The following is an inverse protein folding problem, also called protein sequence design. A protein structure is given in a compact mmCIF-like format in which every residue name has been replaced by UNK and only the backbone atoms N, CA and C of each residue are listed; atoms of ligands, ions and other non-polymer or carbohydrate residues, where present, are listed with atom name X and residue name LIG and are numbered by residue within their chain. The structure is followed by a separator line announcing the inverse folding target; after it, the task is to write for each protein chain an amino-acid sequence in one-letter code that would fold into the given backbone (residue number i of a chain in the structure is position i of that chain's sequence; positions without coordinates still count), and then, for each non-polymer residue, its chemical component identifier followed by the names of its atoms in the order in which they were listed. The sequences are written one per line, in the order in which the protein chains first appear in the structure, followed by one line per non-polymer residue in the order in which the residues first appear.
data_IF_715098919180
#
_entry.id   IF_715098919180
#
_cell.length_a   1.000
_cell.length_b   1.000
_cell.length_c   1.000
_cell.angle_alpha   90.00
_cell.angle_beta   90.00
_cell.angle_gamma   90.00
#
_symmetry.space_group_name_H-M   'P 1'
#
loop_
_entity.id
_entity.type
_entity.pdbx_description
1 polymer ?
#
# COMPACT_ATOMS: atom_id res chain seq x y z
N UNK A 1 11.73 1.38 -14.96
CA UNK A 1 10.36 0.81 -14.37
C UNK A 1 12.02 0.43 -12.51
N UNK A 2 11.10 0.97 -11.60
CA UNK A 2 12.22 0.50 -10.73
C UNK A 2 12.06 -0.99 -10.26
N UNK A 3 13.14 -2.00 -9.93
CA UNK A 3 12.85 -3.17 -9.96
C UNK A 3 13.69 -3.41 -8.20
N UNK A 4 13.21 -4.19 -7.47
CA UNK A 4 13.80 -4.94 -6.73
C UNK A 4 14.70 -5.89 -7.14
N UNK A 5 15.85 -5.74 -6.33
CA UNK A 5 17.06 -6.63 -6.93
C UNK A 5 17.35 -7.80 -5.48
N UNK A 6 17.93 -9.00 -5.52
CA UNK A 6 17.85 -9.69 -4.57
C UNK A 6 17.49 -9.77 -3.07
N UNK A 7 15.51 -10.27 -3.51
CA UNK A 7 14.78 -10.41 -2.82
C UNK A 7 14.33 -11.73 -2.77
N UNK A 8 13.63 -12.29 -1.28
CA UNK A 8 12.92 -12.93 -1.44
C UNK A 8 11.49 -12.25 -1.79
N UNK A 9 10.32 -13.52 -2.57
CA UNK A 9 9.44 -13.39 -2.26
C UNK A 9 8.10 -14.40 -2.46
N UNK A 10 7.04 -13.84 -1.59
CA UNK A 10 5.94 -14.86 -0.86
C UNK A 10 5.19 -15.33 -2.22
N UNK A 11 4.85 -16.96 -2.82
CA UNK A 11 4.42 -17.54 -3.73
C UNK A 11 2.54 -17.28 -3.22
N UNK A 12 2.50 -17.31 -2.08
CA UNK A 12 1.17 -16.88 -1.64
C UNK A 12 0.03 -15.61 -1.77
N UNK A 13 -0.43 -14.76 -2.43
CA UNK A 13 -1.18 -13.33 -2.23
C UNK A 13 -1.60 -13.08 -1.09
N UNK A 14 -1.53 -12.69 -0.22
CA UNK A 14 -2.42 -11.90 0.34
C UNK A 14 -3.57 -10.89 -0.22
N UNK A 15 -4.76 -11.67 -0.01
CA UNK A 15 -6.18 -11.37 -0.32
C UNK A 15 -6.75 -10.67 0.44
N UNK A 16 -7.45 -9.27 0.05
CA UNK A 16 -8.15 -8.49 1.05
C UNK A 16 -9.73 -8.22 0.31
N UNK A 17 -10.75 -8.25 0.42
CA UNK A 17 -11.70 -7.71 -0.29
C UNK A 17 -12.15 -8.07 -1.02
N UNK A 18 -12.51 -9.27 -1.10
CA UNK A 18 -12.65 -10.06 -2.23
C UNK A 18 -12.01 -10.58 -3.22
N UNK A 19 -10.52 -9.76 -3.24
CA UNK A 19 -9.70 -9.95 -4.42
C UNK A 19 -9.26 -8.30 -5.00
N UNK A 20 -10.66 -7.65 -4.24
CA UNK A 20 -10.11 -6.13 -4.36
C UNK A 20 -8.95 -5.12 -4.15
N UNK A 21 -8.14 -6.19 -3.51
CA UNK A 21 -6.69 -5.54 -2.94
C UNK A 21 -6.04 -6.90 -2.98
N UNK A 22 -4.75 -6.95 -4.10
CA UNK A 22 -4.31 -7.57 -3.65
C UNK A 22 -2.66 -7.46 -3.48
N UNK A 23 -1.75 -8.48 -2.84
CA UNK A 23 -0.20 -7.72 -2.60
C UNK A 23 0.47 -8.57 -2.25
N UNK A 24 2.09 -8.65 -2.74
CA UNK A 24 2.86 -10.31 -2.75
C UNK A 24 4.17 -9.45 -1.10
N UNK A 25 4.21 -10.12 -0.48
CA UNK A 25 5.03 -9.65 0.49
C UNK A 25 6.45 -10.12 0.01
N UNK A 26 7.82 -8.92 -0.06
CA UNK A 26 9.00 -8.91 -0.18
C UNK A 26 9.67 -8.80 0.23
N UNK A 27 10.99 -9.76 1.15
CA UNK A 27 11.80 -9.43 1.76
C UNK A 27 13.33 -9.32 1.44
N UNK A 28 13.86 -8.32 1.74
CA UNK A 28 15.55 -8.12 1.64
C UNK A 28 16.42 -8.79 1.94
N UNK A 29 17.67 -8.71 2.07
CA UNK A 29 18.65 -9.36 2.53
C UNK A 29 19.19 -9.09 4.18
N UNK A 30 18.92 -7.20 3.99
CA UNK A 30 18.50 -6.74 5.48
C UNK A 30 17.74 -6.77 7.03
N UNK A 31 16.63 -7.64 5.93
CA UNK A 31 15.51 -8.61 6.80
C UNK A 31 14.42 -6.82 6.95
N UNK A 32 14.37 -6.02 6.20
CA UNK A 32 13.83 -4.93 5.91
C UNK A 32 12.14 -5.67 4.55
N UNK A 33 11.08 -5.12 5.13
CA UNK A 33 9.99 -5.90 4.18
C UNK A 33 9.36 -4.95 3.21
N UNK A 34 8.91 -5.35 2.30
CA UNK A 34 7.58 -4.45 1.54
C UNK A 34 6.65 -5.18 1.20
N UNK A 35 5.78 -4.89 0.36
CA UNK A 35 4.85 -5.54 -0.38
C UNK A 35 4.36 -4.28 -1.43
N UNK A 36 4.45 -5.37 -3.04
CA UNK A 36 3.93 -4.73 -3.66
C UNK A 36 2.43 -5.37 -4.35
N UNK A 37 1.86 -4.39 -4.63
CA UNK A 37 0.21 -4.44 -4.50
C UNK A 37 -0.91 -4.02 -5.59
N UNK A 38 -1.89 -4.18 -5.88
CA UNK A 38 -3.19 -3.64 -6.46
C UNK A 38 -4.04 -3.33 -5.73
N UNK A 39 -4.68 -2.28 -5.67
CA UNK A 39 -5.96 -2.16 -5.63
C UNK A 39 -6.63 -1.71 -6.55
N UNK A 40 -8.27 -2.26 -6.65
CA UNK A 40 -9.32 -2.09 -7.56
C UNK A 40 -10.25 -0.79 -7.19
N UNK A 41 -10.81 -0.30 -8.17
CA UNK A 41 -11.35 1.08 -7.63
C UNK A 41 -12.63 0.01 -6.53
N UNK A 42 -12.92 1.44 -5.66
CA UNK A 42 -14.01 0.52 -4.53
C UNK A 42 -13.61 1.68 -2.94
N UNK A 43 -14.46 1.38 -2.14
CA UNK A 43 -13.90 2.24 -0.67
C UNK A 43 -13.50 1.02 0.33
N UNK A 44 -12.53 1.29 1.24
CA UNK A 44 -11.31 0.23 1.74
C UNK A 44 -11.48 1.42 3.09
N UNK A 45 -11.18 0.19 4.66
CA UNK A 45 -10.50 0.80 5.29
C UNK A 45 -9.62 0.08 5.81
N UNK A 46 -8.24 0.11 6.09
CA UNK A 46 -7.37 -0.72 6.70
C UNK A 46 -6.86 -0.57 7.91
N UNK A 47 -5.66 -0.58 8.53
CA UNK A 47 -5.30 -1.00 9.69
C UNK A 47 -3.24 -1.14 9.31
N UNK A 48 -2.98 -0.51 10.49
CA UNK A 48 -1.64 -0.81 10.09
C UNK A 48 -1.32 -1.20 11.66
N UNK A 49 0.02 -2.18 11.85
CA UNK A 49 0.98 -2.59 12.64
C UNK A 49 2.07 -1.22 13.13
N UNK A 50 2.44 -1.05 12.16
CA UNK A 50 3.94 -0.30 11.65
C UNK A 50 3.48 0.73 10.94
N UNK A 51 4.24 1.70 11.11
CA UNK A 51 4.47 2.71 10.05
C UNK A 51 4.54 2.47 8.62
N UNK A 52 3.68 2.68 8.04
CA UNK A 52 3.80 2.24 6.54
C UNK A 52 4.14 3.65 5.76
N UNK A 53 4.93 3.50 4.75
CA UNK A 53 5.52 4.65 3.00
C UNK A 53 4.45 4.16 2.27
N UNK A 54 3.46 4.43 1.53
CA UNK A 54 2.93 4.28 0.40
C UNK A 54 3.12 4.64 -0.93
N UNK A 55 4.10 4.00 -1.50
CA UNK A 55 4.46 4.41 -2.82
C UNK A 55 3.61 4.21 -4.04
N UNK A 56 2.40 5.11 -4.88
CA UNK A 56 1.67 4.82 -5.68
C UNK A 56 2.44 5.15 -6.85
N UNK A 57 2.42 4.19 -7.57
CA UNK A 57 3.40 4.19 -9.20
C UNK A 57 2.00 4.53 -10.22
N UNK A 58 1.34 4.01 -10.13
CA UNK A 58 0.34 4.78 -11.42
C UNK A 58 -1.56 4.40 -10.20
N UNK A 59 -2.48 5.12 -10.94
CA UNK A 59 -3.82 5.34 -10.16
C UNK A 59 -3.99 6.66 -9.80
N UNK A 60 -5.30 6.53 -9.19
CA UNK A 60 -5.85 7.62 -8.16
C UNK A 60 -6.52 7.37 -7.26
N UNK A 61 -6.25 8.18 -6.10
CA UNK A 61 -7.26 7.59 -4.63
C UNK A 61 -7.50 8.42 -4.09
N UNK A 62 -7.91 8.52 -3.04
CA UNK A 62 -8.01 9.28 -1.89
C UNK A 62 -7.97 8.68 -0.57
N UNK A 63 -7.11 9.20 0.57
CA UNK A 63 -6.96 8.67 1.12
C UNK A 63 -7.45 9.61 2.67
N UNK A 64 -7.96 9.00 3.35
CA UNK A 64 -8.12 9.49 4.71
C UNK A 64 -7.53 9.03 6.27
N UNK A 65 -6.69 9.92 6.66
CA UNK A 65 -5.86 9.51 8.04
C UNK A 65 -6.57 9.81 9.33
N UNK A 66 -5.79 9.23 10.26
CA UNK A 66 -6.65 9.19 11.56
C UNK A 66 -6.46 11.08 11.83
N UNK A 67 -7.97 11.13 12.12
CA UNK A 67 -8.09 13.15 12.49
C UNK A 67 -7.42 13.77 11.62
N UNK A 68 -7.56 13.32 10.34
CA UNK A 68 -7.50 14.30 8.85
C UNK A 68 -8.69 13.90 8.03
N UNK A 69 -8.68 15.12 7.37
CA UNK A 69 -9.94 14.78 6.09
C UNK A 69 -8.99 14.18 4.98
N UNK A 70 -10.44 13.77 4.08
CA UNK A 70 -10.18 13.61 2.83
C UNK A 70 -8.50 13.72 2.00
N UNK A 71 -7.61 13.21 1.26
CA UNK A 71 -6.86 13.73 0.55
C UNK A 71 -6.70 12.95 -0.54
N UNK A 72 -6.88 13.58 -1.73
CA UNK A 72 -6.51 13.34 -3.38
C UNK A 72 -4.86 13.12 -3.66
N UNK A 73 -4.93 11.84 -3.88
CA UNK A 73 -4.05 11.19 -4.43
C UNK A 73 -3.65 10.36 -6.09
N UNK A 74 -2.96 11.67 -6.43
CA UNK A 74 -2.54 10.76 -8.16
C UNK A 74 -1.20 11.01 -8.07
N UNK A 75 -1.11 9.32 -8.88
CA UNK A 75 0.81 8.98 -9.69
C UNK A 75 1.41 9.96 -9.70
N UNK A 76 2.63 9.95 -10.32
CA UNK A 76 3.27 9.21 -8.96
C UNK A 76 3.20 10.29 -7.93
N UNK A 77 3.31 9.73 -6.31
CA UNK A 77 3.12 10.13 -5.17
C UNK A 77 2.97 9.10 -4.48
N UNK A 78 3.18 9.40 -2.60
CA UNK A 78 3.46 9.29 -1.99
C UNK A 78 2.84 9.59 -0.79
N UNK A 79 2.63 8.67 0.17
CA UNK A 79 2.32 9.08 1.66
C UNK A 79 2.53 7.88 2.93
N UNK A 80 2.42 8.47 4.41
CA UNK A 80 2.79 8.05 5.38
C UNK A 80 1.50 7.66 6.01
N UNK A 81 1.24 6.35 6.55
CA UNK A 81 0.37 6.10 7.46
C UNK A 81 1.03 5.66 8.73
N UNK A 82 0.50 6.31 9.61
CA UNK A 82 1.04 5.96 11.52
C UNK A 82 0.94 4.81 11.63
N UNK A 83 1.99 4.19 12.74
CA UNK A 83 1.77 2.62 13.25
C UNK A 83 0.55 2.76 14.23
N UNK A 84 -0.11 1.29 14.22
CA UNK A 84 -1.00 0.97 14.90
C UNK A 84 -2.67 2.29 15.17
N UNK A 85 -2.64 2.35 13.68
CA UNK A 85 -3.72 3.09 13.20
C UNK A 85 -4.63 2.47 12.54
N UNK A 86 -5.96 3.15 11.51
CA UNK A 86 -6.82 3.31 10.74
C UNK A 86 -7.06 4.30 9.83
N UNK A 87 -7.10 3.89 8.47
CA UNK A 87 -6.75 4.69 7.52
C UNK A 87 -7.84 4.51 6.42
N UNK A 88 -8.86 4.69 5.70
CA UNK A 88 -9.63 4.81 5.06
C UNK A 88 -9.30 5.43 3.31
N UNK A 89 -9.58 4.58 2.49
CA UNK A 89 -9.24 4.62 1.07
C UNK A 89 -10.40 4.74 0.07
N UNK A 90 -10.49 5.57 -0.77
CA UNK A 90 -11.31 5.72 -2.26
C UNK A 90 -10.43 5.76 -3.87
N UNK A 91 -10.85 4.23 -3.89
CA UNK A 91 -9.79 3.98 -5.42
C UNK A 91 -10.69 4.30 -6.25
N UNK A 92 -10.14 5.43 -6.91
CA UNK A 92 -10.85 5.90 -8.08
C UNK A 92 -10.74 5.17 -9.53
N UNK A 93 -9.22 4.89 -9.76
CA UNK A 93 -8.73 4.01 -10.72
C UNK A 93 -7.54 3.28 -10.43
N UNK A 94 -7.16 2.06 -10.94
CA UNK A 94 -6.85 0.78 -10.41
C UNK A 94 -5.10 1.87 -10.33
N UNK A 95 -5.09 1.18 -8.71
CA UNK A 95 -4.27 1.87 -7.96
C UNK A 95 -2.88 0.53 -7.57
N UNK A 96 -1.60 0.87 -8.58
CA UNK A 96 -0.16 -0.58 -8.72
C UNK A 96 0.65 0.82 -7.13
N UNK A 97 0.73 0.11 -6.08
CA UNK A 97 1.66 0.49 -5.17
C UNK A 97 2.58 -0.34 -4.74
N UNK A 98 3.35 0.14 -4.18
CA UNK A 98 4.96 -0.56 -3.26
C UNK A 98 4.51 -0.17 -1.52
N UNK A 99 4.15 -0.59 -0.62
CA UNK A 99 4.26 -0.32 0.66
C UNK A 99 5.57 -0.57 1.36
N UNK A 100 6.12 0.46 2.13
CA UNK A 100 7.30 0.02 3.09
C UNK A 100 6.97 -0.21 4.52
N UNK A 101 7.26 -1.28 4.87
CA UNK A 101 7.07 -1.30 6.71
C UNK A 101 8.62 -0.47 7.21
N UNK A 102 7.66 0.88 8.22
CA UNK A 102 8.91 1.13 9.01
C UNK A 102 8.62 0.90 10.60
N UNK A 103 9.91 -0.11 10.43
CA UNK A 103 10.05 -0.59 12.16
C UNK A 103 10.32 0.37 13.32
#
# INVERSE_FOLDING_TARGET
MAKFENVSIAKAANIFYEGNITSRSIEFQDGSRKTLGIMLPGEYELNTINKEIIDIQTGQLEVMLPAEDWMEVSAPASFEVPANSKFKLRVKKLVDYCCTFVK
#
